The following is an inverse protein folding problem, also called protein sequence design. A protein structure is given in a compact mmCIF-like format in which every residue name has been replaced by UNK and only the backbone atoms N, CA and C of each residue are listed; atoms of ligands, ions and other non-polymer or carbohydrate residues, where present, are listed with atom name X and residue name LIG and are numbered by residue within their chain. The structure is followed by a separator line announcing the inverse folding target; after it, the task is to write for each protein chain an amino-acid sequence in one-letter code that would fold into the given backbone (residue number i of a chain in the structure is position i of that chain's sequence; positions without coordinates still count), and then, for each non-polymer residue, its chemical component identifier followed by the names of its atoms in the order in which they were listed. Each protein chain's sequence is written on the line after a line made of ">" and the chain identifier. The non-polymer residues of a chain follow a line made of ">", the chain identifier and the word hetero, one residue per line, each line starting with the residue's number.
data_IF_413613077986
#
_entry.id   IF_413613077986
#
_cell.length_a   1.000
_cell.length_b   1.000
_cell.length_c   1.000
_cell.angle_alpha   90.00
_cell.angle_beta   90.00
_cell.angle_gamma   90.00
#
_symmetry.space_group_name_H-M   'P 1'
#
loop_
_entity.id
_entity.type
_entity.pdbx_description
1 polymer ?
#
# COMPACT_ATOMS: atom_id res chain seq x y z
N UNK A 1 11.44 19.11 -8.45
CA UNK A 1 9.90 19.71 -9.48
C UNK A 1 8.87 19.06 -9.49
N UNK A 2 8.22 17.93 -8.83
CA UNK A 2 7.04 17.34 -7.93
C UNK A 2 7.04 18.15 -6.33
N UNK A 3 8.05 18.58 -5.72
CA UNK A 3 7.67 19.38 -4.51
C UNK A 3 7.10 20.54 -4.68
N UNK A 4 6.79 21.62 -5.66
CA UNK A 4 6.09 22.84 -6.43
C UNK A 4 4.45 22.61 -6.70
N UNK A 5 4.44 21.43 -7.53
CA UNK A 5 3.37 21.08 -8.18
C UNK A 5 2.57 20.62 -6.96
N UNK A 6 2.64 19.91 -5.94
CA UNK A 6 1.69 19.59 -4.52
C UNK A 6 1.71 20.64 -3.89
N UNK A 7 2.27 21.45 -4.05
CA UNK A 7 2.46 23.00 -3.00
C UNK A 7 0.98 23.52 -3.43
N UNK A 8 0.68 23.97 -4.63
CA UNK A 8 -0.13 25.14 -5.19
C UNK A 8 -2.05 24.36 -5.07
N UNK A 9 -1.55 23.32 -4.43
CA UNK A 9 -3.19 22.39 -4.80
C UNK A 9 -3.87 22.87 -3.32
N UNK A 10 -2.93 22.60 -1.98
CA UNK A 10 -3.29 22.28 -1.06
C UNK A 10 -2.89 23.56 0.03
N UNK A 11 -3.87 23.89 0.48
CA UNK A 11 -2.94 25.10 1.97
C UNK A 11 -2.39 24.04 2.73
N UNK A 12 -0.91 24.00 2.79
CA UNK A 12 0.29 23.89 3.86
C UNK A 12 0.17 24.48 4.34
N UNK A 13 0.09 25.72 4.75
CA UNK A 13 0.24 26.45 6.08
C UNK A 13 -0.91 25.57 7.01
N UNK A 14 -1.60 25.11 6.74
CA UNK A 14 -2.58 23.82 7.46
C UNK A 14 -1.90 23.18 8.12
N UNK A 15 -1.36 22.61 7.43
CA UNK A 15 0.06 21.00 7.53
C UNK A 15 0.63 21.42 8.08
N UNK A 16 1.58 22.54 8.48
CA UNK A 16 3.05 22.98 8.89
C UNK A 16 2.61 23.81 10.33
N UNK A 17 1.37 24.38 10.92
CA UNK A 17 1.51 25.61 11.64
C UNK A 17 0.23 24.57 13.01
N UNK A 18 0.03 23.09 12.82
CA UNK A 18 -0.34 22.51 14.14
C UNK A 18 0.57 22.12 15.00
N UNK A 19 1.11 22.70 16.08
CA UNK A 19 1.87 21.74 17.10
C UNK A 19 1.06 20.75 17.41
N UNK A 20 1.88 19.40 17.35
CA UNK A 20 1.28 18.66 17.93
C UNK A 20 0.72 18.54 19.56
N UNK A 21 -0.42 19.00 20.02
CA UNK A 21 -0.68 19.39 21.26
C UNK A 21 -0.52 17.84 22.31
N UNK A 22 -0.51 16.83 21.58
CA UNK A 22 -0.36 15.31 22.26
C UNK A 22 0.01 14.30 21.37
N UNK A 23 0.96 13.45 21.54
CA UNK A 23 1.65 12.28 20.76
C UNK A 23 0.93 11.27 21.12
N UNK A 24 -0.24 11.51 20.91
CA UNK A 24 -1.24 10.18 21.19
C UNK A 24 -1.50 9.90 20.10
N UNK A 25 -1.48 8.37 19.47
CA UNK A 25 -2.17 7.48 18.43
C UNK A 25 -3.81 7.52 19.04
N UNK A 26 -4.42 7.31 17.93
CA UNK A 26 -5.99 6.90 18.22
C UNK A 26 -5.69 5.09 19.11
N UNK A 27 -6.90 5.48 19.55
CA UNK A 27 -7.16 4.00 20.10
C UNK A 27 -7.77 3.09 18.88
N UNK A 28 -8.53 3.53 18.49
CA UNK A 28 -8.92 2.75 17.08
C UNK A 28 -7.99 2.21 16.43
N UNK A 29 -7.89 1.12 15.91
CA UNK A 29 -6.78 0.62 15.12
C UNK A 29 -7.01 0.55 13.67
N UNK A 30 -6.23 1.00 12.79
CA UNK A 30 -6.78 1.54 11.13
C UNK A 30 -6.45 -0.11 10.73
N UNK A 31 -6.97 -0.08 9.67
CA UNK A 31 -6.62 -0.77 8.34
C UNK A 31 -6.06 -0.12 7.06
N UNK A 32 -4.95 -0.42 6.66
CA UNK A 32 -3.59 -0.27 6.37
C UNK A 32 -3.40 -1.10 4.77
N UNK A 33 -3.98 -0.10 3.42
CA UNK A 33 -3.23 -1.07 2.42
C UNK A 33 -2.23 -0.60 1.31
N UNK A 34 -1.11 -1.65 1.21
CA UNK A 34 -0.14 -1.51 1.29
C UNK A 34 0.18 -2.58 -0.73
N UNK A 35 0.80 -2.21 -1.39
CA UNK A 35 0.66 -2.91 -2.95
C UNK A 35 2.31 -2.09 -3.46
N UNK A 36 2.71 -2.78 -4.12
CA UNK A 36 3.21 -2.57 -5.69
C UNK A 36 2.72 -1.36 -6.61
N UNK A 37 3.20 -0.03 -6.81
CA UNK A 37 2.14 0.89 -7.56
C UNK A 37 1.66 -0.03 -8.79
N UNK A 38 0.78 0.36 -9.11
CA UNK A 38 0.01 -0.35 -9.98
C UNK A 38 -1.19 -1.70 -10.33
N UNK A 39 -0.89 -2.11 -8.93
CA UNK A 39 -1.80 -2.96 -8.43
C UNK A 39 -3.20 -3.28 -7.96
N UNK A 40 -3.69 -1.92 -8.62
CA UNK A 40 -5.52 -1.66 -8.34
C UNK A 40 -6.04 -1.19 -7.20
N UNK A 41 -5.36 -1.33 -6.03
CA UNK A 41 -5.71 -0.79 -5.05
C UNK A 41 -6.69 0.04 -4.55
N UNK A 42 -7.00 1.11 -5.87
CA UNK A 42 -8.29 1.59 -5.40
C UNK A 42 -9.65 1.23 -5.86
N UNK A 43 -9.87 0.27 -5.99
CA UNK A 43 -11.11 -1.25 -6.13
C UNK A 43 -11.05 -1.52 -4.83
N UNK A 44 -10.13 -1.78 -3.85
CA UNK A 44 -10.00 -2.02 -2.49
C UNK A 44 -10.59 -0.55 -1.69
N UNK A 45 -10.14 0.74 -1.91
CA UNK A 45 -10.24 1.35 -1.01
C UNK A 45 -12.14 1.73 -1.19
N UNK A 46 -12.66 1.43 -2.35
CA UNK A 46 -13.77 1.68 -2.47
C UNK A 46 -15.00 0.68 -1.89
N UNK A 47 -14.50 -0.51 -1.75
CA UNK A 47 -14.88 -1.72 -1.00
C UNK A 47 -14.83 -1.45 0.28
N UNK A 48 -13.61 -0.99 1.30
CA UNK A 48 -13.58 -0.72 2.19
C UNK A 48 -14.17 0.10 3.01
N UNK A 49 -14.79 1.33 1.78
CA UNK A 49 -15.87 2.37 2.37
C UNK A 49 -17.31 1.93 2.50
N UNK A 50 -17.68 0.75 1.45
CA UNK A 50 -18.54 -0.28 1.66
C UNK A 50 -19.17 -0.92 3.04
N UNK A 51 -17.70 -1.21 3.23
CA UNK A 51 -17.17 -2.05 4.33
C UNK A 51 -17.38 -1.14 5.95
N UNK A 52 -18.00 0.06 5.54
CA UNK A 52 -17.66 1.11 6.50
C UNK A 52 -16.85 1.69 7.50
N UNK A 53 -15.22 1.57 7.01
CA UNK A 53 -14.33 2.19 7.11
C UNK A 53 -14.39 3.50 6.20
N UNK A 54 -13.42 4.41 6.95
CA UNK A 54 -13.50 5.81 6.58
C UNK A 54 -11.92 5.68 6.00
N UNK A 55 -11.84 6.09 4.81
CA UNK A 55 -10.29 5.82 4.26
C UNK A 55 -9.72 7.11 3.94
N UNK A 56 -10.44 8.19 4.75
CA UNK A 56 -10.01 9.72 4.50
C UNK A 56 -10.65 10.73 3.44
N UNK A 57 -10.77 11.97 3.78
CA UNK A 57 -11.79 12.77 2.63
C UNK A 57 -10.54 13.71 1.91
N UNK A 58 -9.45 13.93 2.43
CA UNK A 58 -7.76 14.00 1.58
C UNK A 58 -7.06 13.12 0.75
N UNK A 59 -7.73 12.57 0.11
CA UNK A 59 -6.84 11.63 -0.97
C UNK A 59 -6.61 12.16 -2.54
N UNK A 60 -5.67 11.87 -2.69
CA UNK A 60 -5.55 11.89 -4.35
C UNK A 60 -6.51 11.34 -5.22
N UNK A 61 -6.98 12.22 -6.28
CA UNK A 61 -8.38 11.74 -6.72
C UNK A 61 -8.03 10.82 -7.72
N UNK A 62 -6.54 10.22 -8.67
CA UNK A 62 -5.86 9.74 -9.34
C UNK A 62 -5.32 8.38 -8.70
N UNK A 63 -4.90 8.01 -7.61
CA UNK A 63 -4.35 7.05 -6.59
C UNK A 63 -4.99 7.10 -5.70
N UNK A 64 -5.90 7.47 -5.09
CA UNK A 64 -6.30 7.02 -4.09
C UNK A 64 -5.56 7.28 -2.75
N UNK A 65 -4.44 7.65 -2.78
CA UNK A 65 -3.15 8.01 -1.62
C UNK A 65 -3.47 9.30 -0.77
N UNK A 66 -4.00 8.80 0.36
CA UNK A 66 -3.99 9.63 1.32
C UNK A 66 -2.89 10.76 1.43
N UNK A 67 -3.35 12.24 1.29
CA UNK A 67 -2.60 12.69 1.02
C UNK A 67 -1.90 13.25 2.05
N UNK A 68 -2.20 13.42 3.65
CA UNK A 68 -1.20 13.30 4.54
C UNK A 68 0.13 12.15 4.91
N UNK A 69 -0.09 11.06 4.45
CA UNK A 69 0.37 9.97 4.47
C UNK A 69 1.60 9.69 3.71
N UNK A 70 1.36 10.29 2.25
CA UNK A 70 2.14 10.67 1.05
C UNK A 70 3.22 11.46 1.55
N UNK A 71 2.61 12.93 1.64
CA UNK A 71 4.10 13.90 2.06
C UNK A 71 4.71 13.34 3.33
N UNK A 72 4.31 12.67 4.04
CA UNK A 72 5.32 11.81 5.38
C UNK A 72 5.85 10.74 4.40
N UNK A 73 5.51 10.19 4.18
CA UNK A 73 6.24 9.11 2.93
C UNK A 73 7.59 9.36 1.97
N UNK A 74 6.65 10.50 1.60
CA UNK A 74 7.99 11.03 0.41
C UNK A 74 9.07 11.77 1.19
N UNK A 75 9.23 12.31 2.19
CA UNK A 75 10.06 12.55 3.14
C UNK A 75 10.96 11.55 4.22
N UNK A 76 10.11 10.62 4.41
CA UNK A 76 10.82 9.78 5.79
C UNK A 76 10.89 8.18 5.43
N UNK A 77 9.92 7.66 4.09
CA UNK A 77 10.45 6.33 4.14
C UNK A 77 12.11 5.66 3.52
N UNK A 78 12.86 6.38 3.41
CA UNK A 78 13.94 5.92 3.14
C UNK A 78 14.42 5.68 4.16
N UNK A 79 14.34 6.38 5.20
CA UNK A 79 15.25 6.61 6.55
C UNK A 79 14.86 5.96 7.80
N UNK A 80 13.22 5.65 7.65
CA UNK A 80 12.51 4.68 8.27
C UNK A 80 12.96 2.87 7.81
N UNK A 81 12.66 3.10 6.34
CA UNK A 81 12.82 1.77 6.06
C UNK A 81 14.52 1.62 6.23
N UNK A 82 15.68 2.38 6.33
CA UNK A 82 16.58 1.90 6.40
C UNK A 82 16.92 1.70 8.30
N UNK A 83 16.28 2.47 9.10
CA UNK A 83 16.38 1.59 10.24
C UNK A 83 15.80 0.33 10.77
N UNK A 84 14.52 0.06 9.84
CA UNK A 84 14.08 -1.32 10.05
C UNK A 84 14.83 -2.26 9.09
N UNK A 85 15.91 -2.18 8.03
CA UNK A 85 17.09 -3.26 8.08
C UNK A 85 17.51 -2.77 8.60
N UNK A 86 17.87 -2.06 9.44
CA UNK A 86 19.29 -2.63 10.75
C UNK A 86 18.57 -2.78 11.83
N UNK A 87 17.38 -3.21 12.21
CA UNK A 87 16.50 -3.91 13.16
C UNK A 87 17.11 -2.51 14.60
N UNK A 88 16.47 -1.30 13.98
CA UNK A 88 17.18 -0.11 14.61
C UNK A 88 15.58 0.73 14.69
N UNK A 89 15.94 1.98 15.84
CA UNK A 89 14.49 2.85 16.15
C UNK A 89 14.50 3.82 14.95
N UNK A 90 13.28 3.94 14.38
CA UNK A 90 13.06 4.99 13.36
C UNK A 90 13.19 6.25 13.85
N UNK A 91 13.94 7.65 13.33
CA UNK A 91 14.30 8.63 14.06
C UNK A 91 13.11 9.76 14.42
N UNK A 92 13.52 10.12 15.76
CA UNK A 92 12.50 10.50 16.30
C UNK A 92 11.42 11.72 15.78
N UNK A 93 12.57 12.50 14.41
CA UNK A 93 11.61 13.21 13.57
C UNK A 93 10.41 12.62 12.73
N UNK A 94 11.27 11.38 12.25
CA UNK A 94 10.07 10.91 11.32
C UNK A 94 8.91 10.47 12.32
N UNK A 95 9.08 9.60 13.81
CA UNK A 95 7.84 9.60 14.69
C UNK A 95 7.07 10.44 15.17
N UNK A 96 7.81 12.15 15.13
CA UNK A 96 6.66 12.76 15.19
C UNK A 96 5.64 13.21 14.35
N UNK A 97 6.79 13.41 12.67
CA UNK A 97 5.91 13.51 11.57
C UNK A 97 5.01 12.70 11.21
N UNK A 98 4.96 11.32 11.88
CA UNK A 98 3.28 10.36 11.72
C UNK A 98 2.65 11.17 12.51
N UNK A 99 2.90 11.26 14.16
CA UNK A 99 2.28 11.57 14.81
C UNK A 99 1.14 12.56 14.03
N UNK A 100 1.85 13.54 13.42
CA UNK A 100 1.58 14.95 12.86
C UNK A 100 0.46 14.11 10.97
N UNK A 101 0.85 13.41 10.43
CA UNK A 101 0.15 12.68 9.35
C UNK A 101 -0.59 12.08 9.58
N UNK A 102 -0.85 11.56 11.07
CA UNK A 102 -2.16 11.04 11.47
C UNK A 102 -3.34 11.74 12.26
N UNK A 103 -2.62 12.55 12.57
CA UNK A 103 -3.88 13.91 13.48
C UNK A 103 -4.37 14.46 11.96
N UNK A 104 -3.50 15.18 10.90
CA UNK A 104 -4.13 15.71 9.69
C UNK A 104 -4.86 14.75 9.11
N UNK A 105 -4.46 13.25 8.62
CA UNK A 105 -5.37 12.28 8.19
C UNK A 105 -6.90 12.22 8.18
N UNK A 106 -6.82 12.44 9.78
CA UNK A 106 -7.84 12.39 10.83
C UNK A 106 -9.21 13.64 11.11
N UNK A 107 -8.45 15.20 10.71
CA UNK A 107 -8.72 16.06 11.06
C UNK A 107 -10.22 16.32 10.71
N UNK A 108 -10.83 15.39 9.79
CA UNK A 108 -12.47 15.61 8.88
C UNK A 108 -13.56 14.74 9.92
N UNK A 109 -12.61 14.04 10.69
CA UNK A 109 -13.46 12.63 10.78
C UNK A 109 -14.29 13.07 12.33
N UNK A 110 -15.66 13.01 12.19
CA UNK A 110 -16.59 13.49 12.98
C UNK A 110 -16.46 12.85 14.84
N UNK A 111 -16.76 11.10 14.17
CA UNK A 111 -16.37 10.43 15.03
C UNK A 111 -15.24 10.08 15.11
N UNK A 112 -14.58 9.73 16.48
CA UNK A 112 -13.17 9.43 16.81
C UNK A 112 -13.29 7.80 16.45
N UNK A 113 -14.33 7.28 16.97
CA UNK A 113 -14.65 5.66 17.11
C UNK A 113 -14.72 4.92 15.54
N UNK A 114 -15.15 5.99 14.93
CA UNK A 114 -15.23 5.20 13.47
C UNK A 114 -14.09 4.31 13.37
N UNK A 115 -14.64 3.24 12.41
CA UNK A 115 -13.51 2.46 11.92
C UNK A 115 -12.96 3.32 10.50
N UNK A 116 -11.60 3.24 10.30
CA UNK A 116 -10.94 4.38 9.57
C UNK A 116 -9.62 3.86 8.97
N UNK A 117 -8.97 4.20 8.03
CA UNK A 117 -7.62 3.33 7.34
C UNK A 117 -6.91 4.43 6.14
N UNK A 118 -5.90 3.85 5.82
CA UNK A 118 -5.53 4.84 4.77
C UNK A 118 -4.56 3.80 3.83
N UNK A 119 -4.56 4.52 2.74
CA UNK A 119 -3.73 3.69 1.52
C UNK A 119 -2.69 4.51 0.89
N UNK A 120 -1.50 3.90 0.73
CA UNK A 120 -0.11 3.96 0.21
C UNK A 120 0.26 2.71 -0.16
N UNK A 121 1.07 2.91 -1.34
CA UNK A 121 1.56 1.52 -2.07
C UNK A 121 2.78 1.24 -1.07
N UNK A 122 3.56 2.51 -0.66
CA UNK A 122 4.86 2.26 0.06
C UNK A 122 4.44 1.86 1.66
N UNK A 123 3.70 1.66 2.13
CA UNK A 123 2.77 0.89 2.79
C UNK A 123 3.52 -0.44 3.01
N UNK A 124 3.66 -1.16 2.03
CA UNK A 124 3.92 -2.77 2.09
C UNK A 124 5.38 -2.89 2.95
N UNK A 125 6.04 -2.03 2.73
CA UNK A 125 7.74 -2.09 3.51
C UNK A 125 7.78 -2.01 4.44
N UNK A 126 6.83 -0.96 5.17
CA UNK A 126 7.32 -0.17 6.57
C UNK A 126 5.91 -1.04 7.69
N UNK A 127 5.50 -1.77 7.61
CA UNK A 127 4.46 -2.55 8.68
C UNK A 127 5.10 -3.45 9.67
N UNK A 128 6.67 -3.13 10.28
CA UNK A 128 7.39 -3.36 11.47
C UNK A 128 7.19 -1.97 12.25
N UNK A 129 7.30 -0.44 11.43
CA UNK A 129 7.21 1.14 11.67
C UNK A 129 5.47 0.93 12.67
N UNK A 130 4.64 0.31 11.50
CA UNK A 130 3.54 0.84 11.84
C UNK A 130 2.82 -0.21 12.89
N UNK A 131 3.74 -1.21 13.08
CA UNK A 131 3.05 -2.56 14.37
C UNK A 131 3.59 -1.65 15.58
N UNK A 132 4.38 -0.94 15.77
CA UNK A 132 4.61 -0.47 17.22
C UNK A 132 4.16 0.99 17.31
N UNK A 133 3.08 1.59 16.58
CA UNK A 133 1.88 2.49 17.27
C UNK A 133 0.23 1.93 16.94
N UNK A 134 0.30 0.36 16.31
CA UNK A 134 -1.28 0.05 16.16
C UNK A 134 -1.42 -1.20 16.24
N UNK A 135 -0.72 -1.95 17.35
CA UNK A 135 -0.79 -3.27 17.72
C UNK A 135 -1.67 -4.27 16.88
N UNK A 136 -3.09 -3.76 17.07
CA UNK A 136 -4.47 -4.32 16.58
C UNK A 136 -4.23 -3.77 14.64
N UNK A 137 -3.38 -3.06 14.25
CA UNK A 137 -3.65 -2.64 12.71
C UNK A 137 -4.38 -3.95 12.08
N UNK A 138 -5.40 -3.94 10.80
CA UNK A 138 -4.94 -4.84 9.61
C UNK A 138 -4.70 -4.26 8.86
N UNK A 139 -3.98 -5.21 7.94
CA UNK A 139 -2.97 -4.94 6.91
C UNK A 139 -3.81 -5.78 5.48
N UNK A 140 -4.11 -5.47 4.97
CA UNK A 140 -4.39 -5.70 3.44
C UNK A 140 -3.14 -5.68 2.37
N UNK A 141 -2.45 -6.63 2.29
CA UNK A 141 -1.59 -6.36 0.77
C UNK A 141 -2.01 -6.99 -0.20
N UNK A 142 -2.33 -6.03 -1.23
CA UNK A 142 -2.37 -6.37 -2.33
C UNK A 142 -1.16 -6.63 -3.67
N UNK A 143 -1.53 -7.64 -4.22
CA UNK A 143 -1.10 -8.06 -4.67
C UNK A 143 -0.57 -8.37 -6.50
N UNK A 144 0.45 -8.56 -7.31
CA UNK A 144 -0.34 -8.34 -9.01
C UNK A 144 0.61 -9.33 -9.64
N UNK A 145 0.47 -9.78 -10.51
CA UNK A 145 1.47 -10.78 -11.10
C UNK A 145 2.69 -9.56 -11.39
N UNK A 146 3.94 -10.11 -10.80
CA UNK A 146 5.44 -8.87 -10.94
C UNK A 146 5.40 -9.36 -13.05
N UNK A 147 5.32 -9.76 -13.94
CA UNK A 147 5.41 -9.59 -15.06
C UNK A 147 4.96 -8.52 -15.90
N UNK A 148 3.56 -8.63 -15.44
CA UNK A 148 2.65 -7.23 -15.81
C UNK A 148 3.54 -6.01 -15.36
N UNK A 149 3.65 -6.01 -13.88
CA UNK A 149 4.04 -4.87 -13.32
C UNK A 149 5.47 -4.69 -14.03
N UNK A 150 5.92 -5.82 -13.84
CA UNK A 150 7.56 -5.03 -14.84
C UNK A 150 7.25 -4.62 -16.69
N UNK A 151 6.19 -4.70 -17.04
CA UNK A 151 6.43 -4.18 -17.80
C UNK A 151 5.07 -3.17 -18.36
N UNK A 152 4.89 -2.49 -16.61
CA UNK A 152 4.20 -1.29 -16.90
C UNK A 152 5.07 0.22 -16.97
N UNK A 153 3.98 0.93 -17.48
CA UNK A 153 4.54 2.42 -17.49
C UNK A 153 4.89 3.12 -15.97
N UNK A 154 4.31 2.31 -14.97
CA UNK A 154 4.14 2.88 -13.66
C UNK A 154 5.95 2.33 -12.90
N UNK A 155 6.57 2.93 -12.95
CA UNK A 155 8.11 2.91 -12.44
C UNK A 155 8.51 3.86 -11.52
N UNK A 156 6.90 5.00 -11.03
CA UNK A 156 7.15 5.33 -9.82
C UNK A 156 7.59 5.00 -8.49
N UNK A 157 7.45 3.87 -8.03
CA UNK A 157 8.77 3.62 -6.95
C UNK A 157 9.74 2.86 -7.08
N UNK A 158 10.09 2.37 -8.44
CA UNK A 158 11.46 2.31 -8.79
C UNK A 158 12.14 3.05 -8.67
N UNK A 159 11.81 3.91 -9.30
CA UNK A 159 12.75 5.62 -9.78
C UNK A 159 12.96 6.13 -8.12
N UNK A 160 11.55 6.51 -7.62
CA UNK A 160 12.01 6.64 -6.04
C UNK A 160 12.66 6.12 -4.84
N UNK A 161 12.26 5.12 -4.50
CA UNK A 161 12.59 3.83 -3.52
C UNK A 161 13.94 2.85 -4.17
N UNK A 162 14.22 2.53 -5.22
CA UNK A 162 15.14 1.66 -5.63
C UNK A 162 16.63 1.88 -5.24
N UNK A 163 17.17 2.81 -4.72
CA UNK A 163 18.38 2.88 -3.87
C UNK A 163 18.28 2.24 -2.49
N UNK A 164 16.87 2.50 -2.08
CA UNK A 164 16.82 2.15 -0.81
C UNK A 164 16.42 0.28 -0.78
N UNK A 165 15.57 -0.26 -1.50
CA UNK A 165 15.02 -1.46 -1.46
C UNK A 165 16.24 -2.20 -2.83
N UNK A 166 16.74 -1.74 -3.20
CA UNK A 166 17.85 -2.85 -4.09
C UNK A 166 19.27 -2.28 -4.34
N UNK A 167 19.65 -1.13 -3.68
CA UNK A 167 20.59 -0.66 -3.73
C UNK A 167 21.03 0.06 -4.88
N UNK A 168 22.40 0.71 -5.15
CA UNK A 168 22.23 1.48 -6.26
C UNK A 168 22.34 1.12 -7.60
N UNK A 169 23.00 -0.43 -7.68
CA UNK A 169 23.10 -0.79 -9.28
C UNK A 169 21.71 -0.92 -10.03
N UNK A 170 20.12 -1.17 -9.38
CA UNK A 170 19.37 -0.97 -10.35
C UNK A 170 19.02 -0.65 -11.50
N UNK A 171 19.99 0.45 -11.97
CA UNK A 171 19.25 1.65 -13.12
C UNK A 171 19.93 1.08 -14.48
N UNK A 172 20.18 0.08 -14.10
CA UNK A 172 21.13 -1.08 -15.69
C UNK A 172 20.08 -1.58 -16.61
N UNK A 173 19.12 -2.01 -15.94
CA UNK A 173 18.24 -3.02 -16.59
C UNK A 173 16.19 -2.60 -15.70
N UNK A 174 16.00 -1.50 -16.04
CA UNK A 174 14.49 -0.94 -16.00
C UNK A 174 13.59 -2.47 -15.57
N UNK A 175 13.62 -3.32 -16.46
CA UNK A 175 12.73 -4.27 -16.55
C UNK A 175 12.88 -5.57 -15.51
N UNK A 176 14.35 -5.85 -15.23
CA UNK A 176 14.84 -6.43 -14.04
C UNK A 176 14.91 -5.80 -13.02
N UNK A 177 15.36 -5.15 -12.44
CA UNK A 177 14.97 -3.80 -11.26
C UNK A 177 13.48 -4.18 -11.01
N UNK A 178 12.44 -3.96 -11.94
CA UNK A 178 11.23 -3.75 -11.55
C UNK A 178 10.81 -5.52 -10.66
N UNK A 179 11.14 -6.54 -11.64
CA UNK A 179 10.60 -7.45 -11.01
C UNK A 179 11.74 -7.82 -9.82
N UNK A 180 12.45 -7.46 -9.65
CA UNK A 180 13.30 -7.64 -8.60
C UNK A 180 12.42 -6.78 -7.33
N UNK A 181 12.12 -5.74 -7.69
CA UNK A 181 11.07 -4.83 -6.55
C UNK A 181 10.13 -5.69 -6.10
N UNK A 182 9.55 -6.37 -7.22
CA UNK A 182 8.06 -6.67 -6.61
C UNK A 182 8.52 -7.84 -6.17
N UNK A 183 9.92 -8.73 -6.19
CA UNK A 183 10.16 -9.85 -5.85
C UNK A 183 10.45 -9.60 -3.96
N UNK A 184 11.56 -9.06 -3.92
CA UNK A 184 12.39 -8.44 -2.86
C UNK A 184 10.64 -7.82 -1.84
N UNK A 185 10.25 -6.78 -2.54
CA UNK A 185 8.86 -5.70 -2.28
C UNK A 185 8.18 -6.80 -1.47
N UNK A 186 7.39 -7.80 -1.97
CA UNK A 186 6.19 -8.39 -1.59
C UNK A 186 6.63 -9.62 -0.54
N UNK A 187 7.91 -10.40 -0.60
CA UNK A 187 8.61 -11.14 0.33
C UNK A 187 8.85 -10.15 1.31
N UNK A 188 8.99 -9.26 1.83
CA UNK A 188 9.46 -7.95 2.74
C UNK A 188 8.23 -7.96 3.64
N UNK A 189 7.03 -7.50 2.82
CA UNK A 189 5.76 -7.57 2.89
C UNK A 189 5.00 -8.66 3.99
N UNK A 190 5.29 -9.47 3.44
CA UNK A 190 5.08 -11.06 4.15
C UNK A 190 5.68 -11.16 5.16
N UNK A 191 7.00 -11.49 5.35
CA UNK A 191 7.30 -11.83 6.24
C UNK A 191 7.51 -10.61 7.42
N UNK A 192 7.50 -9.46 7.41
CA UNK A 192 6.95 -8.30 7.62
C UNK A 192 5.77 -8.88 9.12
N UNK A 193 4.31 -8.92 8.00
CA UNK A 193 3.47 -9.02 8.59
C UNK A 193 3.27 -10.24 9.63
N UNK A 194 4.35 -11.46 8.93
CA UNK A 194 4.06 -12.84 9.80
C UNK A 194 4.55 -12.32 10.99
N UNK A 195 6.04 -11.27 11.09
CA UNK A 195 6.71 -11.58 12.25
C UNK A 195 6.15 -10.65 13.50
N UNK A 196 5.16 -9.22 12.74
CA UNK A 196 5.06 -8.23 13.52
C UNK A 196 3.51 -8.15 13.57
N UNK A 197 2.65 -8.70 13.14
CA UNK A 197 1.25 -8.73 12.77
C UNK A 197 0.79 -10.20 13.61
N UNK A 198 -0.56 -9.71 14.18
CA UNK A 198 -1.50 -10.90 14.43
C UNK A 198 -2.17 -11.95 13.19
N UNK A 199 -1.35 -13.24 12.48
CA UNK A 199 -2.31 -13.66 11.70
C UNK A 199 -3.32 -12.75 10.90
N UNK A 200 -4.15 -13.06 12.29
CA UNK A 200 -5.68 -12.42 11.70
C UNK A 200 -5.94 -11.26 11.74
N UNK A 201 -4.65 -10.44 11.36
CA UNK A 201 -4.38 -8.92 11.12
C UNK A 201 -3.95 -8.56 9.76
N UNK A 202 -3.32 -9.91 9.06
CA UNK A 202 -2.60 -9.92 7.79
C UNK A 202 -3.78 -10.38 6.76
N UNK A 203 -4.29 -9.61 5.22
CA UNK A 203 -4.43 -10.19 4.35
C UNK A 203 -4.05 -10.23 2.96
N UNK A 204 -3.33 -11.02 2.32
CA UNK A 204 -2.82 -11.04 0.97
C UNK A 204 -3.69 -11.51 0.18
N UNK A 205 -4.34 -10.63 -0.72
CA UNK A 205 -5.03 -10.70 -1.98
C UNK A 205 -4.20 -10.30 -3.06
N UNK A 206 -4.72 -11.09 -4.47
CA UNK A 206 -4.50 -10.89 -5.68
C UNK A 206 -5.57 -10.12 -6.35
N UNK A 207 -5.33 -8.67 -7.17
CA UNK A 207 -5.74 -8.47 -8.32
C UNK A 207 -6.64 -9.14 -8.95
N UNK A 208 -5.73 -10.02 -9.55
CA UNK A 208 -6.36 -10.92 -10.47
C UNK A 208 -7.83 -11.32 -9.62
N UNK A 209 -7.68 -12.14 -8.32
CA UNK A 209 -9.02 -12.16 -8.26
C UNK A 209 -10.08 -11.38 -7.60
N UNK A 210 -10.29 -10.45 -7.40
CA UNK A 210 -10.55 -9.57 -7.32
C UNK A 210 -11.11 -9.03 -9.10
N UNK A 211 -10.68 -9.27 -9.97
CA UNK A 211 -11.52 -9.17 -10.78
C UNK A 211 -11.86 -10.20 -11.53
N UNK A 212 -11.30 -11.11 -11.10
CA UNK A 212 -12.13 -12.63 -12.02
C UNK A 212 -13.43 -13.35 -11.21
N UNK A 213 -13.10 -13.28 -9.58
CA UNK A 213 -13.56 -14.41 -8.75
C UNK A 213 -14.05 -12.79 -8.03
N UNK A 214 -15.01 -11.71 -8.01
CA UNK A 214 -14.78 -10.45 -7.32
C UNK A 214 -15.93 -11.08 -6.23
N UNK A 215 -16.61 -11.53 -6.43
CA UNK A 215 -17.49 -12.08 -5.03
C UNK A 215 -16.73 -12.75 -3.88
N UNK A 216 -15.88 -13.56 -3.99
CA UNK A 216 -15.21 -14.42 -2.91
C UNK A 216 -13.58 -13.44 -2.54
N UNK A 217 -13.64 -12.35 -3.55
CA UNK A 217 -12.52 -11.12 -2.73
C UNK A 217 -13.39 -10.25 -2.29
N UNK A 218 -14.52 -10.03 -2.35
CA UNK A 218 -15.03 -9.34 -1.47
C UNK A 218 -15.78 -9.67 0.10
N UNK A 219 -15.64 -11.16 -0.35
CA UNK A 219 -16.37 -11.81 0.60
C UNK A 219 -15.02 -12.14 2.11
N UNK A 220 -13.85 -12.65 1.18
CA UNK A 220 -12.68 -12.18 2.16
C UNK A 220 -12.38 -11.16 2.78
N UNK A 221 -12.51 -10.09 1.80
CA UNK A 221 -12.36 -8.80 2.63
C UNK A 221 -13.13 -8.69 4.47
N UNK A 222 -14.36 -8.43 3.84
CA UNK A 222 -15.76 -8.40 5.26
C UNK A 222 -15.20 -9.36 6.27
N UNK A 223 -14.82 -10.90 5.55
CA UNK A 223 -14.54 -11.62 6.60
C UNK A 223 -13.46 -11.21 7.56
N UNK A 224 -12.22 -10.41 6.94
CA UNK A 224 -11.30 -10.05 7.55
C UNK A 224 -11.44 -8.75 8.27
N UNK A 225 -12.33 -8.11 7.89
CA UNK A 225 -12.60 -6.83 8.93
C UNK A 225 -13.65 -7.11 9.86
N UNK A 226 -14.31 -8.43 10.10
CA UNK A 226 -14.90 -8.81 11.04
C UNK A 226 -16.19 -7.90 10.74
N UNK A 227 -17.18 -7.88 9.41
CA UNK A 227 -18.18 -6.71 9.66
C UNK A 227 -19.33 -7.62 8.51
N UNK A 228 -20.36 -7.73 8.67
CA UNK A 228 -21.50 -8.59 8.25
C UNK A 228 -21.98 -7.87 6.43
N UNK A 229 -21.42 -8.81 5.75
CA UNK A 229 -21.98 -8.42 3.99
C UNK A 229 -23.31 -9.01 3.58
N UNK A 230 -24.33 -7.88 3.42
CA UNK A 230 -25.45 -7.73 2.80
C UNK A 230 -25.10 -7.92 1.46
N UNK A 231 -26.74 -8.78 0.62
CA UNK A 231 -26.60 -8.79 -0.73
C UNK A 231 -26.41 -7.22 -1.44
N UNK A 232 -27.32 -6.29 -0.22
CA UNK A 232 -27.18 -4.99 -1.41
C UNK A 232 -25.65 -4.33 -1.23
N UNK A 233 -24.83 -4.49 -0.25
CA UNK A 233 -23.62 -4.05 -0.05
C UNK A 233 -22.45 -4.67 -1.05
N UNK A 234 -22.79 -6.19 -1.22
CA UNK A 234 -22.42 -7.03 -2.21
C UNK A 234 -22.46 -6.51 -3.70
N UNK A 235 -23.50 -6.28 -4.03
CA UNK A 235 -24.24 -5.43 -5.17
C UNK A 235 -23.42 -4.62 -5.46
N UNK A 236 -22.81 -3.61 -4.61
CA UNK A 236 -22.64 -2.58 -4.66
C UNK A 236 -21.00 -2.69 -4.48
N UNK A 237 -20.33 -2.99 -3.85
CA UNK A 237 -19.10 -3.37 -4.29
C UNK A 237 -19.23 -3.91 -6.17
N UNK A 238 -19.72 -4.90 -6.65
CA UNK A 238 -19.28 -5.44 -8.08
C UNK A 238 -19.20 -4.53 -8.80
N UNK A 239 -20.37 -3.24 -8.55
CA UNK A 239 -20.41 -2.33 -9.36
C UNK A 239 -19.17 -0.66 -8.95
N UNK A 240 -18.02 -1.44 -8.34
CA UNK A 240 -17.12 -0.45 -7.65
C UNK A 240 -15.72 -1.09 -8.72
N UNK A 241 -15.43 -2.58 -9.09
CA UNK A 241 -14.50 -3.62 -9.63
C UNK A 241 -14.98 -3.39 -11.25
N UNK A 242 -13.48 -2.67 -11.71
CA UNK A 242 -13.01 -2.65 -13.31
C UNK A 242 -12.17 -3.10 -13.33
N UNK A 243 -12.17 -4.60 -14.26
CA UNK A 243 -11.12 -5.36 -14.15
C UNK A 243 -9.84 -4.54 -15.19
N UNK A 244 -8.80 -4.79 -15.17
CA UNK A 244 -7.89 -4.03 -16.01
C UNK A 244 -7.76 -4.75 -17.44
N UNK A 245 -7.47 -3.90 -18.51
CA UNK A 245 -7.21 -4.75 -19.69
C UNK A 245 -6.09 -5.31 -19.65
N UNK A 246 -5.19 -4.95 -18.44
CA UNK A 246 -3.51 -5.51 -18.94
C UNK A 246 -3.39 -6.82 -17.71
N UNK A 247 -4.63 -7.32 -17.11
CA UNK A 247 -4.45 -8.37 -16.51
C UNK A 247 -3.63 -9.53 -17.52
N UNK A 248 -2.31 -10.56 -17.64
CA UNK A 248 -2.03 -11.06 -18.73
C UNK A 248 -1.24 -10.83 -19.49
N UNK A 249 -1.51 -9.19 -19.82
CA UNK A 249 -0.66 -8.74 -20.88
C UNK A 249 0.75 -8.98 -21.32
N UNK A 250 1.41 -9.37 -20.13
CA UNK A 250 2.74 -9.98 -20.40
C UNK A 250 2.81 -11.12 -21.16
N UNK A 251 1.59 -11.86 -21.85
CA UNK A 251 1.79 -13.34 -22.29
C UNK A 251 1.94 -12.99 -23.99
N UNK A 252 1.46 -11.67 -23.98
CA UNK A 252 1.42 -11.01 -25.40
C UNK A 252 2.82 -11.02 -26.56
N UNK A 253 2.87 -9.48 -26.86
CA UNK A 253 4.19 -9.32 -27.81
C UNK A 253 5.46 -9.33 -26.53
N UNK A 254 5.50 -9.26 -25.49
CA UNK A 254 6.69 -8.74 -24.87
C UNK A 254 6.82 -9.86 -23.49
N UNK A 255 6.93 -11.06 -24.21
CA UNK A 255 7.15 -12.53 -23.14
C UNK A 255 8.89 -12.10 -23.37
N UNK A 256 9.11 -12.30 -24.50
CA UNK A 256 10.67 -11.82 -24.74
C UNK A 256 11.62 -10.89 -23.70
N UNK A 257 10.59 -9.88 -23.39
CA UNK A 257 11.23 -8.96 -22.28
C UNK A 257 11.69 -10.09 -20.72
N UNK A 258 10.60 -11.02 -20.92
CA UNK A 258 11.34 -11.29 -19.81
C UNK A 258 11.75 -12.61 -19.91
N UNK A 259 12.44 -13.51 -21.01
CA UNK A 259 13.21 -14.60 -21.05
C UNK A 259 13.94 -14.85 -20.30
N UNK A 260 14.83 -13.54 -19.72
CA UNK A 260 16.19 -13.16 -18.90
C UNK A 260 15.99 -13.77 -17.41
N UNK A 261 14.44 -13.58 -17.09
CA UNK A 261 13.74 -13.44 -15.65
C UNK A 261 14.98 -13.86 -15.14
N UNK A 262 15.22 -13.51 -13.65
CA UNK A 262 16.14 -14.79 -12.53
C UNK A 262 15.71 -15.19 -12.02
N UNK A 263 15.64 -16.34 -11.83
CA UNK A 263 15.04 -17.81 -11.14
C UNK A 263 14.50 -17.61 -9.71
N UNK A 264 15.00 -16.57 -8.84
CA UNK A 264 14.49 -16.18 -8.13
C UNK A 264 13.32 -15.24 -8.00
N UNK A 265 13.13 -14.84 -8.82
CA UNK A 265 11.26 -13.80 -9.34
C UNK A 265 10.98 -14.96 -9.64
N UNK A 266 11.01 -15.51 -10.49
CA UNK A 266 10.13 -17.66 -10.67
C UNK A 266 9.55 -18.41 -9.08
N UNK A 267 10.49 -18.17 -8.54
CA UNK A 267 10.38 -18.70 -7.12
C UNK A 267 9.38 -17.59 -6.85
N UNK A 268 9.60 -16.54 -6.80
CA UNK A 268 8.80 -15.71 -6.00
C UNK A 268 7.19 -15.46 -6.57
N UNK A 269 7.22 -15.59 -8.30
CA UNK A 269 5.72 -15.52 -8.63
C UNK A 269 5.18 -17.09 -8.50
N UNK A 270 5.83 -18.15 -7.79
CA UNK A 270 5.56 -19.48 -7.54
C UNK A 270 5.09 -19.62 -6.02
N UNK A 271 5.23 -18.66 -5.05
CA UNK A 271 4.67 -18.59 -4.06
C UNK A 271 3.94 -17.51 -3.91
N UNK A 272 3.24 -16.40 -4.58
CA UNK A 272 2.29 -15.73 -4.84
C UNK A 272 1.54 -16.05 -5.54
N UNK A 273 1.77 -17.61 -6.48
CA UNK A 273 0.78 -18.12 -6.84
C UNK A 273 0.58 -17.78 -8.45
N UNK A 274 1.08 -17.57 -9.17
CA UNK A 274 1.19 -16.67 -10.47
C UNK A 274 1.97 -18.16 -11.37
N UNK A 275 2.16 -19.18 -11.12
CA UNK A 275 3.15 -20.33 -11.91
C UNK A 275 2.50 -21.69 -10.57
#
# INVERSE_FOLDING_TARGET
>A
MARTKLALQYDWKAFSLGRVEEKQMPTVQPVIIGALGGSGTRSFVSILRQAGQWMGDWNDPKTEDALAMRVFLARWFDDIFASIQADSPAPARAVNAFYRATQIHRTELSDPMMPWGWKNPRNMWLIPFYAQFFPGLKFIHVVRDGRDMALSKNQFLLQEHGDAVLGKQWRQNPIQSQLDLWERGNRLAQTSAERYLNPNNYLLIKYEDLCTNPDAAVKSMFDFLEVPLSEEILAACMKLISPSRRIGSWESSRASELENMEPRVFDALREFGYV
#
